data_IF_395686376322
#
_entry.id   IF_395686376322
#
_cell.length_a   1.000
_cell.length_b   1.000
_cell.length_c   1.000
_cell.angle_alpha   90.00
_cell.angle_beta   90.00
_cell.angle_gamma   90.00
#
_symmetry.space_group_name_H-M   'P 1'
#
loop_
_entity.id
_entity.type
_entity.pdbx_description
1 polymer ?
#
# COMPACT_ATOMS: atom_id res chain seq x y z
N UNK A 1 18.46 -31.20 6.90
CA UNK A 1 17.58 -30.35 7.96
C UNK A 1 18.82 -29.10 7.92
N UNK A 2 18.02 -28.18 7.27
CA UNK A 2 18.69 -26.51 7.49
C UNK A 2 18.88 -26.02 8.74
N UNK A 3 20.02 -25.95 9.59
CA UNK A 3 19.91 -25.13 10.30
C UNK A 3 19.38 -23.97 10.24
N UNK A 4 18.37 -23.38 10.86
CA UNK A 4 18.04 -21.85 10.86
C UNK A 4 18.75 -20.77 11.67
N UNK A 5 18.68 -20.01 11.72
CA UNK A 5 20.07 -18.49 12.75
C UNK A 5 19.06 -17.43 12.87
N UNK A 6 18.74 -16.93 13.57
CA UNK A 6 18.32 -15.28 14.09
C UNK A 6 19.68 -14.34 13.50
N UNK A 7 19.18 -13.69 12.48
CA UNK A 7 19.84 -12.32 11.95
C UNK A 7 19.70 -10.96 12.51
N UNK A 8 18.68 -11.02 13.87
CA UNK A 8 18.47 -9.87 14.20
C UNK A 8 16.79 -9.72 14.23
N UNK A 9 16.23 -8.82 15.49
CA UNK A 9 15.21 -8.06 15.05
C UNK A 9 15.11 -6.64 13.96
N UNK A 10 13.33 -6.21 13.68
CA UNK A 10 13.44 -5.32 12.99
C UNK A 10 13.98 -3.58 14.07
N UNK A 11 13.65 -3.50 15.31
CA UNK A 11 14.16 -3.03 16.25
C UNK A 11 15.77 -2.64 15.70
N UNK A 12 16.44 -3.51 15.99
CA UNK A 12 18.05 -3.50 16.14
C UNK A 12 18.55 -3.62 14.68
N UNK A 13 17.82 -3.90 13.79
CA UNK A 13 18.79 -4.35 11.96
C UNK A 13 18.07 -3.26 10.70
N UNK A 14 16.62 -2.58 11.38
CA UNK A 14 16.23 -1.53 10.42
C UNK A 14 15.69 -0.17 11.03
N UNK A 15 14.87 0.03 12.08
CA UNK A 15 14.11 1.07 12.91
C UNK A 15 14.23 0.75 14.43
N UNK A 16 15.32 1.29 14.93
CA UNK A 16 15.38 1.45 16.35
C UNK A 16 14.03 2.11 17.14
N UNK A 17 13.61 2.76 16.58
CA UNK A 17 12.75 3.05 17.54
C UNK A 17 11.06 2.81 17.11
N UNK A 18 11.34 1.50 16.06
CA UNK A 18 9.77 0.55 15.80
C UNK A 18 9.91 -0.31 16.73
N UNK A 19 9.00 -1.15 16.92
CA UNK A 19 9.34 -2.87 17.34
C UNK A 19 8.96 -4.00 15.92
N UNK A 20 8.07 -3.37 15.33
CA UNK A 20 7.86 -4.29 13.89
C UNK A 20 7.77 -3.76 12.47
N UNK A 21 7.42 -4.23 11.61
CA UNK A 21 7.41 -3.59 10.31
C UNK A 21 5.54 -2.98 10.02
N UNK A 22 4.88 -3.95 10.98
CA UNK A 22 3.33 -3.43 11.34
C UNK A 22 2.82 -1.78 12.20
N UNK A 23 4.08 -1.96 13.42
CA UNK A 23 4.30 -1.30 13.68
C UNK A 23 4.79 0.75 12.94
N UNK A 24 5.86 0.66 12.24
CA UNK A 24 6.03 1.70 10.83
C UNK A 24 4.90 1.70 10.46
N UNK A 25 3.73 1.48 9.65
CA UNK A 25 2.68 1.27 9.29
C UNK A 25 1.85 1.97 10.19
N UNK A 26 1.48 1.48 11.19
CA UNK A 26 0.50 2.28 12.44
C UNK A 26 0.93 3.29 13.04
N UNK A 27 2.63 4.08 12.83
CA UNK A 27 2.95 5.15 12.97
C UNK A 27 2.97 5.96 12.13
N UNK A 28 3.20 5.65 11.02
CA UNK A 28 2.54 6.33 9.66
C UNK A 28 0.78 6.74 9.97
N UNK A 29 0.03 6.17 10.12
CA UNK A 29 -1.15 6.16 9.75
C UNK A 29 -1.52 7.30 10.74
N UNK A 30 -0.96 7.03 11.99
CA UNK A 30 -1.21 8.25 13.28
C UNK A 30 -0.90 9.30 13.27
N UNK A 31 -0.34 9.81 12.17
CA UNK A 31 0.11 11.15 11.60
C UNK A 31 -1.34 11.47 10.74
N UNK A 32 -2.46 10.63 10.54
CA UNK A 32 -3.52 11.08 9.72
C UNK A 32 -4.78 11.83 10.98
N UNK A 33 -5.23 12.13 9.81
CA UNK A 33 -6.53 12.63 11.00
C UNK A 33 -7.28 10.95 11.68
N UNK A 34 -8.22 11.24 12.38
CA UNK A 34 -8.46 9.91 13.40
C UNK A 34 -10.03 9.24 12.74
N UNK A 35 -10.63 9.87 11.64
CA UNK A 35 -11.72 9.76 10.43
C UNK A 35 -11.12 8.81 9.36
N UNK A 36 -10.14 9.36 9.17
CA UNK A 36 -9.36 8.16 8.16
C UNK A 36 -8.48 7.26 8.69
N UNK A 37 -8.30 7.24 9.81
CA UNK A 37 -7.43 5.75 10.86
C UNK A 37 -8.90 5.11 11.01
N UNK A 38 -10.15 5.04 11.53
CA UNK A 38 -11.12 4.77 11.81
C UNK A 38 -11.53 3.99 10.58
N UNK A 39 -11.59 4.67 9.50
CA UNK A 39 -12.34 4.32 8.32
C UNK A 39 -11.11 3.15 7.67
N UNK A 40 -10.16 3.09 7.71
CA UNK A 40 -8.91 2.29 7.10
C UNK A 40 -8.84 0.94 8.39
N UNK A 41 -8.91 1.24 9.10
CA UNK A 41 -9.11 0.03 10.05
C UNK A 41 -10.63 -0.81 9.75
N UNK A 42 -11.48 -0.03 9.47
CA UNK A 42 -12.95 -0.99 9.79
C UNK A 42 -12.88 -1.27 8.14
N UNK A 43 -12.52 -0.39 6.93
CA UNK A 43 -12.58 -1.29 6.00
C UNK A 43 -11.92 -2.51 5.38
N UNK A 44 -10.66 -2.91 6.33
CA UNK A 44 -9.87 -4.04 6.16
C UNK A 44 -8.63 -3.46 6.01
N UNK A 45 -9.01 -2.08 5.13
CA UNK A 45 -7.41 -1.09 4.14
C UNK A 45 -5.75 -2.00 5.16
N UNK A 46 -5.95 -1.15 6.69
CA UNK A 46 -4.99 -1.34 7.36
C UNK A 46 -4.32 -2.72 6.95
N UNK A 47 -4.77 -3.71 7.51
CA UNK A 47 -4.34 -5.33 7.22
C UNK A 47 -3.69 -5.21 5.87
N UNK A 48 -4.01 -4.55 5.21
CA UNK A 48 -3.86 -5.13 3.37
C UNK A 48 -2.51 -3.83 2.98
N UNK A 49 -2.79 -3.04 3.74
CA UNK A 49 -1.56 -2.06 3.79
C UNK A 49 -0.17 -2.91 4.46
N UNK A 50 -0.06 -3.18 5.77
CA UNK A 50 0.48 -4.03 6.07
C UNK A 50 1.16 -5.59 5.63
N UNK A 51 -0.16 -5.95 5.35
CA UNK A 51 0.21 -7.22 4.30
C UNK A 51 1.40 -6.70 3.03
N UNK A 52 1.35 -5.90 2.57
CA UNK A 52 1.58 -5.04 1.20
C UNK A 52 3.10 -4.84 1.26
N UNK A 53 3.25 -4.09 2.45
CA UNK A 53 4.19 -3.55 3.29
C UNK A 53 5.34 -5.06 3.59
N UNK A 54 5.02 -5.76 4.23
CA UNK A 54 5.82 -6.98 4.30
C UNK A 54 5.94 -8.08 3.07
N UNK A 55 4.79 -7.56 1.95
CA UNK A 55 5.48 -8.67 0.61
C UNK A 55 6.60 -7.86 0.18
N UNK A 56 6.46 -6.25 0.31
CA UNK A 56 7.74 -5.45 -0.35
C UNK A 56 9.03 -5.67 0.51
N UNK A 57 8.88 -5.86 1.65
CA UNK A 57 10.05 -6.39 2.36
C UNK A 57 10.60 -7.66 1.79
N UNK A 58 9.86 -8.51 1.53
CA UNK A 58 10.22 -10.21 1.79
C UNK A 58 10.74 -9.71 0.34
N UNK A 59 10.22 -8.86 -0.81
CA UNK A 59 10.81 -9.01 -1.90
C UNK A 59 12.22 -8.90 -2.36
N UNK A 60 13.08 -7.83 -1.12
CA UNK A 60 13.91 -7.19 -1.57
C UNK A 60 14.98 -8.15 -0.38
N UNK A 61 14.35 -8.69 0.21
CA UNK A 61 15.64 -9.66 0.98
C UNK A 61 16.30 -10.63 0.06
N UNK A 62 17.67 -10.68 0.87
CA UNK A 62 18.13 -12.49 -0.50
C UNK A 62 17.58 -13.64 0.28
N UNK A 63 17.79 -14.61 -0.85
CA UNK A 63 17.26 -15.70 -0.55
C UNK A 63 17.36 -16.80 0.20
N UNK A 64 16.85 -17.27 1.03
CA UNK A 64 16.83 -17.89 2.15
C UNK A 64 16.69 -17.13 3.34
N UNK A 65 16.57 -15.75 3.36
CA UNK A 65 16.22 -14.89 4.59
C UNK A 65 14.99 -14.40 4.19
N UNK A 66 14.03 -14.69 5.42
CA UNK A 66 12.39 -14.51 5.88
C UNK A 66 12.40 -13.52 6.93
N UNK A 67 11.20 -12.59 6.62
CA UNK A 67 11.08 -11.63 7.79
C UNK A 67 9.56 -12.90 8.84
N UNK A 68 10.26 -13.18 10.29
CA UNK A 68 9.16 -13.96 10.43
C UNK A 68 8.59 -12.85 12.29
N UNK A 69 7.56 -12.30 11.75
CA UNK A 69 6.98 -11.41 12.65
C UNK A 69 7.59 -10.18 12.85
N UNK A 70 9.07 -10.12 13.71
CA UNK A 70 9.90 -9.17 13.65
C UNK A 70 11.26 -9.50 13.90
N UNK A 71 11.38 -10.81 13.41
CA UNK A 71 12.48 -11.41 13.30
C UNK A 71 13.15 -11.74 12.08
N UNK A 72 14.63 -11.60 11.57
CA UNK A 72 15.01 -11.97 10.00
C UNK A 72 15.77 -13.34 10.20
N UNK A 73 14.79 -13.88 10.02
CA UNK A 73 15.37 -15.46 10.07
C UNK A 73 16.30 -16.26 8.79
N UNK A 74 17.32 -16.98 8.39
CA UNK A 74 17.92 -17.49 7.50
C UNK A 74 18.63 -18.30 8.01
N UNK A 75 20.03 -19.28 6.82
CA UNK A 75 20.73 -20.22 7.09
C UNK A 75 21.83 -19.69 8.06
N UNK A 76 22.07 -20.49 8.86
CA UNK A 76 22.91 -20.71 9.97
C UNK A 76 24.82 -20.59 9.12
N UNK A 77 24.78 -21.09 8.30
CA UNK A 77 26.05 -21.44 7.18
C UNK A 77 25.33 -21.40 5.92
N UNK A 78 25.34 -19.95 5.68
CA UNK A 78 25.31 -19.22 3.71
C UNK A 78 26.03 -20.03 3.26
N UNK A 79 25.95 -20.25 1.72
CA UNK A 79 27.15 -20.83 0.84
C UNK A 79 27.83 -19.29 0.96
N UNK A 80 28.79 -19.57 0.06
CA UNK A 80 29.66 -18.52 -0.24
C UNK A 80 29.80 -16.94 -0.83
N UNK A 81 28.40 -17.26 -1.89
CA UNK A 81 27.86 -16.61 -2.40
C UNK A 81 26.94 -15.85 -2.42
N UNK A 82 26.26 -17.46 -1.61
CA UNK A 82 24.80 -16.99 -1.25
C UNK A 82 24.15 -15.65 -1.55
N UNK A 83 24.61 -14.40 -0.99
CA UNK A 83 24.47 -13.05 -0.51
C UNK A 83 25.19 -12.23 -1.29
N UNK A 84 25.84 -12.65 -2.31
CA UNK A 84 26.57 -11.82 -3.40
C UNK A 84 26.03 -10.70 -3.87
N UNK A 85 25.85 -9.61 -3.97
CA UNK A 85 25.28 -8.39 -4.40
C UNK A 85 24.40 -7.40 -3.62
N UNK A 86 24.25 -7.98 -2.39
CA UNK A 86 23.30 -7.75 -1.67
C UNK A 86 23.89 -6.59 -0.31
N UNK A 87 23.46 -5.88 0.01
CA UNK A 87 23.65 -4.52 0.73
C UNK A 87 24.86 -5.40 2.08
N UNK A 88 25.64 -4.68 2.20
CA UNK A 88 26.36 -5.01 3.75
C UNK A 88 26.49 -3.77 4.98
N UNK A 89 26.95 -4.14 5.74
CA UNK A 89 27.65 -2.64 6.99
C UNK A 89 29.07 -2.98 6.76
N UNK A 90 29.30 -1.82 7.78
CA UNK A 90 31.38 -1.22 8.28
C UNK A 90 31.36 -3.18 8.37
N UNK A 91 30.90 -4.45 9.02
CA UNK A 91 31.13 -5.25 9.61
C UNK A 91 31.10 -6.44 9.00
N UNK A 92 30.96 -6.24 7.46
CA UNK A 92 30.15 -7.20 6.29
C UNK A 92 29.26 -8.22 6.90
N UNK A 93 28.26 -7.61 7.63
CA UNK A 93 27.01 -8.37 7.31
C UNK A 93 25.80 -7.98 6.65
N UNK A 94 24.87 -8.47 6.59
CA UNK A 94 23.63 -7.79 5.65
C UNK A 94 22.91 -6.59 6.26
N UNK A 95 22.87 -5.89 5.59
CA UNK A 95 22.32 -4.78 6.11
C UNK A 95 21.03 -4.91 5.67
N UNK A 96 20.03 -5.02 6.54
CA UNK A 96 18.31 -4.75 6.03
C UNK A 96 17.96 -3.61 5.63
N UNK A 97 18.51 -2.12 7.06
CA UNK A 97 18.35 -1.04 6.61
C UNK A 97 18.21 -0.63 4.93
N UNK A 98 19.11 -0.88 4.94
CA UNK A 98 19.88 -0.58 2.86
C UNK A 98 18.92 -1.21 2.22
N UNK A 99 18.55 -2.81 2.53
CA UNK A 99 17.81 -3.16 1.77
C UNK A 99 16.32 -2.50 1.52
N UNK A 100 15.47 -2.35 2.60
CA UNK A 100 14.31 -2.10 2.72
C UNK A 100 14.15 -0.07 2.83
N UNK A 101 15.02 0.84 2.05
CA UNK A 101 15.30 2.17 2.26
C UNK A 101 14.27 2.39 0.90
N UNK A 102 14.35 1.86 0.24
CA UNK A 102 13.91 1.88 -1.18
C UNK A 102 12.06 1.91 -1.26
N UNK A 103 12.13 0.80 -0.02
CA UNK A 103 10.40 0.80 -0.12
C UNK A 103 9.75 2.16 0.19
N UNK A 104 9.13 2.09 -0.72
CA UNK A 104 7.72 3.56 -0.56
C UNK A 104 6.91 3.07 0.33
N UNK A 105 6.43 3.06 1.51
CA UNK A 105 5.35 3.42 2.91
C UNK A 105 3.90 3.90 2.32
N UNK A 106 4.53 5.03 2.06
CA UNK A 106 3.51 6.63 1.51
C UNK A 106 2.47 5.75 0.21
N UNK A 107 3.67 5.24 -0.50
CA UNK A 107 2.67 5.11 -1.61
C UNK A 107 2.25 3.65 -1.58
N UNK A 108 2.88 2.49 -0.79
CA UNK A 108 1.77 1.91 -0.47
C UNK A 108 -0.04 1.94 0.22
N UNK A 109 0.02 2.21 1.13
CA UNK A 109 -0.49 3.66 1.64
C UNK A 109 -1.57 4.55 0.93
N UNK A 110 -1.47 5.10 -0.25
CA UNK A 110 -2.33 5.85 -0.91
C UNK A 110 -2.52 4.89 -2.07
N UNK A 111 -1.67 4.18 -2.50
CA UNK A 111 -2.66 3.06 -3.30
C UNK A 111 -4.04 2.35 -2.99
N UNK A 112 -3.43 2.03 -1.66
CA UNK A 112 -4.82 0.92 -0.42
C UNK A 112 -5.86 1.99 -0.11
N UNK A 113 -5.52 3.10 0.03
CA UNK A 113 -6.69 4.25 0.85
C UNK A 113 -8.07 3.87 0.27
N UNK A 114 -9.12 3.87 0.90
CA UNK A 114 -10.85 3.42 0.85
C UNK A 114 -10.98 4.94 0.33
N UNK A 115 -11.48 5.13 -0.09
CA UNK A 115 -12.49 5.95 -1.14
C UNK A 115 -13.91 6.17 -1.28
N UNK A 116 -14.38 6.70 -0.95
CA UNK A 116 -15.87 6.86 -0.98
C UNK A 116 -15.96 7.57 -2.67
N UNK A 117 -17.84 7.49 -2.86
CA UNK A 117 -17.91 7.68 -4.20
C UNK A 117 -17.53 9.46 -4.38
N UNK A 118 -18.14 10.26 -3.10
CA UNK A 118 -17.93 11.13 -3.26
C UNK A 118 -16.00 11.80 -3.41
N UNK A 119 -15.45 11.13 -2.58
CA UNK A 119 -13.89 11.45 -3.25
C UNK A 119 -13.28 11.17 -4.48
N UNK A 120 -13.92 9.96 -5.18
CA UNK A 120 -13.71 9.38 -6.48
C UNK A 120 -14.20 10.76 -7.21
N UNK A 121 -15.46 10.99 -6.81
CA UNK A 121 -16.04 12.46 -7.57
C UNK A 121 -15.39 13.81 -7.53
N UNK A 122 -14.80 14.03 -6.45
CA UNK A 122 -14.02 15.34 -6.62
C UNK A 122 -12.98 15.50 -6.43
N UNK A 123 -12.33 14.64 -6.38
CA UNK A 123 -10.32 14.39 -6.13
C UNK A 123 -10.20 13.93 -7.47
N UNK A 124 -10.68 12.95 -7.53
CA UNK A 124 -10.01 11.50 -8.81
C UNK A 124 -10.95 11.78 -10.37
N UNK A 125 -11.89 11.85 -10.32
CA UNK A 125 -12.72 13.10 -11.83
C UNK A 125 -12.75 14.31 -12.16
N UNK A 126 -12.16 14.98 -10.41
CA UNK A 126 -12.26 16.47 -10.92
C UNK A 126 -13.77 17.33 -11.04
N UNK A 127 -15.19 16.99 -10.77
CA UNK A 127 -16.16 16.81 -10.87
C UNK A 127 -16.73 18.05 -10.53
N UNK A 128 -17.14 18.98 -11.39
CA UNK A 128 -17.68 20.32 -11.13
C UNK A 128 -19.03 20.27 -10.93
N UNK A 129 -19.67 19.05 -10.84
CA UNK A 129 -21.23 18.46 -10.70
C UNK A 129 -21.95 19.03 -9.57
N UNK A 130 -22.67 19.10 -9.35
CA UNK A 130 -23.23 19.46 -8.00
C UNK A 130 -23.16 17.95 -7.13
N UNK A 131 -23.82 16.98 -7.78
CA UNK A 131 -23.57 15.66 -7.00
C UNK A 131 -22.50 14.75 -7.46
N UNK A 132 -21.52 15.15 -6.91
CA UNK A 132 -19.88 14.76 -7.77
C UNK A 132 -20.08 13.24 -7.52
N UNK A 133 -20.40 12.58 -6.38
CA UNK A 133 -20.76 11.56 -5.92
C UNK A 133 -21.76 10.38 -7.18
N UNK A 134 -22.49 10.78 -7.65
CA UNK A 134 -23.55 10.58 -8.86
C UNK A 134 -22.90 10.01 -10.16
N UNK A 135 -21.89 11.49 -10.42
CA UNK A 135 -20.36 11.05 -12.00
C UNK A 135 -19.46 10.42 -11.04
N UNK A 136 -19.01 9.54 -10.19
CA UNK A 136 -18.44 8.91 -10.09
C UNK A 136 -18.89 7.58 -9.71
N UNK A 137 -20.07 7.09 -8.97
CA UNK A 137 -20.99 6.14 -9.73
C UNK A 137 -21.67 5.20 -10.94
N UNK A 138 -21.55 6.85 -11.87
CA UNK A 138 -21.69 6.28 -13.18
C UNK A 138 -20.45 6.23 -14.10
N UNK A 139 -19.18 6.80 -13.25
CA UNK A 139 -17.68 6.31 -13.74
C UNK A 139 -17.69 4.93 -13.48
N UNK A 140 -18.04 4.47 -12.15
CA UNK A 140 -17.18 3.26 -11.87
C UNK A 140 -17.72 1.95 -12.26
N UNK A 141 -19.54 1.99 -12.27
CA UNK A 141 -20.06 1.07 -13.19
C UNK A 141 -19.76 1.26 -14.57
N UNK A 142 -19.61 2.28 -15.58
CA UNK A 142 -19.15 2.23 -16.70
C UNK A 142 -17.36 1.59 -16.82
N UNK A 143 -17.13 1.75 -15.71
CA UNK A 143 -15.58 1.21 -15.75
C UNK A 143 -15.46 -0.21 -15.14
N UNK A 144 -16.88 -0.94 -14.68
CA UNK A 144 -17.01 -1.73 -13.98
C UNK A 144 -16.04 -1.97 -12.86
N UNK A 145 -15.65 -1.26 -12.10
CA UNK A 145 -14.71 -1.09 -11.07
C UNK A 145 -16.12 -1.05 -9.78
N UNK A 146 -15.63 -2.67 -8.84
CA UNK A 146 -16.27 -2.89 -7.57
C UNK A 146 -15.31 -1.82 -6.45
N UNK A 147 -16.64 -2.12 -5.43
CA UNK A 147 -16.17 -1.41 -4.45
C UNK A 147 -15.23 -2.99 -3.41
N UNK A 148 -13.88 -2.35 -3.47
CA UNK A 148 -12.77 -3.23 -3.40
C UNK A 148 -12.75 -3.99 -1.57
N UNK A 149 -13.31 -2.88 -0.80
CA UNK A 149 -13.92 -3.10 0.82
C UNK A 149 -15.06 -3.23 0.96
N UNK A 150 -16.18 -3.54 0.01
CA UNK A 150 -17.58 -3.59 0.15
C UNK A 150 -18.23 -2.23 0.66
N UNK A 151 -19.18 -2.64 1.13
CA UNK A 151 -20.01 -1.40 2.10
C UNK A 151 -20.03 -1.50 3.49
N UNK A 152 -19.70 0.22 3.74
CA UNK A 152 -19.42 0.43 5.16
C UNK A 152 -20.49 1.30 5.34
N UNK A 153 -21.26 1.47 6.70
CA UNK A 153 -21.75 2.18 7.07
C UNK A 153 -21.20 3.66 7.08
N UNK A 154 -21.67 4.96 6.30
CA UNK A 154 -21.36 6.40 6.40
C UNK A 154 -21.22 6.71 7.53
N UNK A 155 -20.46 7.97 8.68
CA UNK A 155 -20.52 8.13 10.25
C UNK A 155 -21.70 8.85 9.93
N UNK A 156 -22.09 10.34 9.69
CA UNK A 156 -23.12 11.03 9.45
C UNK A 156 -24.61 10.63 9.79
N UNK A 157 -24.85 9.24 8.58
CA UNK A 157 -25.71 9.19 8.30
C UNK A 157 -26.27 7.89 8.60
N UNK A 158 -25.43 6.77 9.12
CA UNK A 158 -25.27 5.26 8.67
C UNK A 158 -25.92 4.24 7.92
N UNK A 159 -26.05 5.11 6.81
CA UNK A 159 -26.40 4.69 5.32
C UNK A 159 -25.05 4.21 4.62
N UNK A 160 -25.45 2.58 4.12
CA UNK A 160 -24.59 2.38 3.08
C UNK A 160 -23.72 3.17 2.31
N UNK A 161 -22.68 2.91 2.28
CA UNK A 161 -21.79 3.29 1.33
C UNK A 161 -20.61 2.66 0.85
N UNK A 162 -20.43 2.63 -0.63
CA UNK A 162 -19.58 1.97 -1.30
C UNK A 162 -17.83 2.15 -1.42
N UNK A 163 -16.71 1.66 -0.64
CA UNK A 163 -15.59 2.18 -0.40
C UNK A 163 -15.26 1.21 -1.17
N UNK A 164 -13.96 2.51 -2.40
CA UNK A 164 -13.29 1.43 -3.68
C UNK A 164 -11.61 1.69 -2.98
N UNK A 165 -11.18 0.87 -3.60
CA UNK A 165 -9.73 0.87 -3.64
C UNK A 165 -9.33 1.77 -4.50
N UNK A 166 -7.87 2.97 -4.00
CA UNK A 166 -7.50 4.01 -4.79
C UNK A 166 -6.66 3.33 -5.82
N UNK A 167 -6.03 2.34 -6.13
CA UNK A 167 -5.35 2.22 -6.86
C UNK A 167 -6.48 1.76 -8.18
N UNK A 168 -7.67 1.00 -7.72
CA UNK A 168 -8.44 0.48 -8.51
C UNK A 168 -9.13 1.00 -9.44
N UNK A 169 -9.72 2.25 -8.84
CA UNK A 169 -10.02 3.44 -9.27
C UNK A 169 -8.66 4.23 -10.47
N UNK A 170 -7.74 4.92 -8.95
CA UNK A 170 -7.00 5.32 -10.61
C UNK A 170 -6.60 4.27 -12.05
N UNK A 171 -6.37 3.06 -11.89
CA UNK A 171 -6.20 2.60 -12.87
C UNK A 171 -7.16 2.14 -13.76
N UNK A 172 -8.47 2.18 -13.09
CA UNK A 172 -9.02 2.12 -14.35
C UNK A 172 -10.22 3.63 -15.40
N UNK A 173 -9.61 4.91 -14.31
CA UNK A 173 -9.47 6.03 -14.86
C UNK A 173 -8.65 6.22 -16.03
N UNK A 174 -7.46 6.08 -15.96
CA UNK A 174 -6.46 6.56 -16.86
C UNK A 174 -6.49 5.02 -17.88
N UNK A 175 -7.58 4.42 -17.88
CA UNK A 175 -7.57 3.54 -18.99
C UNK A 175 -9.03 4.06 -19.91
N UNK A 176 -9.78 5.10 -19.34
CA UNK A 176 -10.66 5.58 -19.77
C UNK A 176 -10.65 6.11 -20.87
N UNK A 177 -11.69 5.70 -22.29
CA UNK A 177 -11.87 6.12 -23.38
C UNK A 177 -12.06 7.05 -23.60
N UNK A 178 -11.64 7.86 -24.62
CA UNK A 178 -11.40 9.81 -24.50
C UNK A 178 -10.79 10.45 -23.66
N UNK A 179 -9.76 9.68 -23.31
CA UNK A 179 -8.53 10.41 -22.63
C UNK A 179 -7.47 11.25 -24.12
N UNK A 180 -7.49 10.77 -24.99
CA UNK A 180 -6.59 11.56 -26.33
C UNK A 180 -7.38 12.65 -26.19
N UNK A 181 -6.92 13.78 -26.68
CA UNK A 181 -7.09 15.04 -27.66
C UNK A 181 -8.07 14.46 -28.69
N UNK A 182 -9.16 14.99 -28.90
CA UNK A 182 -9.84 15.28 -30.25
C UNK A 182 -9.31 16.16 -31.03
N UNK A 183 -8.73 15.29 -31.99
CA UNK A 183 -7.96 15.70 -33.15
C UNK A 183 -8.62 15.86 -34.43
N UNK A 184 -10.10 15.15 -34.09
CA UNK A 184 -11.10 14.80 -35.40
C UNK A 184 -11.88 16.49 -35.70
N UNK A 185 -11.36 17.72 -35.15
CA UNK A 185 -12.28 19.29 -34.99
C UNK A 185 -11.11 20.38 -35.49
N UNK A 186 -10.31 19.99 -36.28
CA UNK A 186 -9.23 20.74 -37.06
C UNK A 186 -9.20 20.43 -38.78
N UNK A 187 -10.47 21.24 -38.89
CA UNK A 187 -10.37 21.35 -40.39
C UNK A 187 -11.95 21.64 -40.85
N UNK A 188 -12.14 22.80 -41.00
CA UNK A 188 -13.25 23.12 -41.67
C UNK A 188 -12.47 24.34 -41.95
#
# INVERSE_FOLDING_TARGET
MSTTTSYGTWTNRVNNYSTSPDADVLDYINGGDSDWQELLEASGALSRIQSEYRDAIEAVLPPGISLCGDEFIGPWQPAEDEFDGYPVDELDNLDFAAMVQEIDLASIVDRNEPLTLEDIGRDELKSTAKEPAKAASKAMSRLQVKPAYGYHPHPGSGRPQALYRAEDVRTALATRPGQGARTDKAGE
#
